data_IF_183237817387
#
_entry.id   IF_183237817387
#
_cell.length_a   1.000
_cell.length_b   1.000
_cell.length_c   1.000
_cell.angle_alpha   90.00
_cell.angle_beta   90.00
_cell.angle_gamma   90.00
#
_symmetry.space_group_name_H-M   'P 1'
#
loop_
_entity.id
_entity.type
_entity.pdbx_description
1 polymer ?
#
# COMPACT_ATOMS: atom_id res chain seq x y z
N UNK A 1 16.67 33.70 14.48
CA UNK A 1 17.05 32.28 13.68
C UNK A 1 16.53 32.05 12.52
N UNK A 2 16.94 32.35 11.43
CA UNK A 2 16.18 32.01 10.15
C UNK A 2 15.16 30.55 9.90
N UNK A 3 13.96 31.22 9.96
CA UNK A 3 13.40 30.05 10.02
C UNK A 3 12.91 29.42 8.98
N UNK A 4 13.48 30.47 7.60
CA UNK A 4 13.24 29.94 6.42
C UNK A 4 14.24 28.89 5.92
N UNK A 5 14.13 28.45 4.55
CA UNK A 5 14.86 27.21 4.11
C UNK A 5 15.29 28.15 2.54
N UNK A 6 16.46 27.92 2.67
CA UNK A 6 17.53 28.73 2.01
C UNK A 6 16.88 28.35 0.04
N UNK A 7 17.08 29.77 -0.47
CA UNK A 7 16.15 29.74 -1.54
C UNK A 7 16.31 29.06 -2.20
N UNK A 8 18.01 28.93 -2.92
CA UNK A 8 18.62 27.26 -4.01
C UNK A 8 18.23 25.78 -3.65
N UNK A 9 17.60 25.92 -1.40
CA UNK A 9 16.99 24.46 -1.61
C UNK A 9 15.59 24.30 -1.83
N UNK A 10 14.89 25.73 -1.40
CA UNK A 10 13.47 26.06 -2.33
C UNK A 10 13.23 25.61 -3.24
N UNK A 11 14.10 25.79 -4.26
CA UNK A 11 14.28 26.11 -5.69
C UNK A 11 13.89 24.45 -6.09
N UNK A 12 15.16 23.85 -5.81
CA UNK A 12 15.48 22.43 -5.98
C UNK A 12 14.19 21.52 -5.09
N UNK A 13 13.55 22.01 -4.34
CA UNK A 13 12.66 21.50 -3.60
C UNK A 13 11.22 21.16 -4.60
N UNK A 14 10.63 22.99 -5.14
CA UNK A 14 9.18 22.59 -5.91
C UNK A 14 9.79 22.33 -7.52
N UNK A 15 11.08 21.78 -7.57
CA UNK A 15 11.64 20.66 -8.74
C UNK A 15 11.45 19.32 -8.42
N UNK A 16 10.85 18.43 -7.41
CA UNK A 16 10.83 17.36 -6.90
C UNK A 16 9.06 16.81 -7.16
N UNK A 17 8.73 15.90 -6.98
CA UNK A 17 7.87 15.01 -6.97
C UNK A 17 6.90 15.03 -5.77
N UNK A 18 6.27 15.36 -5.57
CA UNK A 18 5.15 15.40 -4.28
C UNK A 18 5.99 14.52 -3.23
N UNK A 19 5.66 13.37 -3.35
CA UNK A 19 6.88 12.27 -2.74
C UNK A 19 8.07 12.49 -2.30
N UNK A 20 8.85 12.55 -3.50
CA UNK A 20 10.25 13.11 -2.25
C UNK A 20 10.53 14.73 -1.99
N UNK A 21 9.48 15.20 -2.09
CA UNK A 21 9.64 16.42 -2.00
C UNK A 21 9.19 16.55 -0.41
N UNK A 22 8.17 15.31 0.32
CA UNK A 22 8.05 15.34 1.63
C UNK A 22 8.75 14.51 2.66
N UNK A 23 9.80 13.45 1.15
CA UNK A 23 10.89 12.94 2.05
C UNK A 23 11.78 13.30 2.55
N UNK A 24 12.07 15.12 2.01
CA UNK A 24 13.08 16.32 1.86
C UNK A 24 12.83 16.70 3.00
N UNK A 25 11.84 17.39 3.12
CA UNK A 25 11.22 18.09 4.46
C UNK A 25 10.93 17.34 5.75
N UNK A 26 11.03 15.66 5.37
CA UNK A 26 11.57 14.66 6.47
C UNK A 26 12.48 14.65 7.24
N UNK A 27 13.79 14.84 6.47
CA UNK A 27 15.16 14.95 6.34
C UNK A 27 15.62 15.62 7.24
N UNK A 28 15.12 16.90 7.22
CA UNK A 28 15.42 18.51 7.34
C UNK A 28 15.68 18.35 9.08
N UNK A 29 16.67 18.95 9.70
CA UNK A 29 16.84 19.11 10.86
C UNK A 29 17.31 20.44 11.18
N UNK A 30 17.02 21.00 11.92
CA UNK A 30 17.26 22.42 12.75
C UNK A 30 19.03 22.07 12.99
N UNK A 31 19.68 23.29 13.60
CA UNK A 31 20.90 23.21 14.23
C UNK A 31 21.73 22.56 15.44
N UNK A 32 20.23 22.40 15.94
CA UNK A 32 19.91 21.37 17.66
C UNK A 32 19.95 19.74 16.83
N UNK A 33 20.00 19.23 15.32
CA UNK A 33 19.85 18.66 15.20
C UNK A 33 18.36 17.48 15.16
N UNK A 34 17.19 18.55 15.85
CA UNK A 34 16.05 18.24 15.61
C UNK A 34 15.10 18.80 14.70
N UNK A 35 14.17 18.11 14.10
CA UNK A 35 14.02 17.55 12.67
C UNK A 35 13.12 19.19 12.82
N UNK A 36 13.08 19.74 11.67
CA UNK A 36 12.32 20.89 11.85
C UNK A 36 10.49 21.36 11.74
N UNK A 37 10.15 20.16 10.80
CA UNK A 37 8.64 19.95 10.40
C UNK A 37 8.05 19.44 10.96
N UNK A 38 8.46 18.55 12.45
CA UNK A 38 7.87 17.20 12.75
C UNK A 38 5.91 16.87 12.40
N UNK A 39 5.05 18.31 12.74
CA UNK A 39 4.06 17.79 13.03
C UNK A 39 3.57 17.98 11.14
N UNK A 40 4.23 19.11 10.30
CA UNK A 40 3.52 18.98 8.86
C UNK A 40 4.09 17.75 8.52
N UNK A 41 5.05 17.30 8.58
CA UNK A 41 5.45 16.04 7.57
C UNK A 41 4.45 14.96 7.93
N UNK A 42 3.72 14.77 9.69
CA UNK A 42 2.84 13.89 10.03
C UNK A 42 2.14 13.83 9.29
N UNK A 43 1.05 15.01 9.31
CA UNK A 43 0.22 15.82 8.71
C UNK A 43 0.22 15.22 7.20
N UNK A 44 1.51 15.71 6.15
CA UNK A 44 1.43 15.37 4.85
C UNK A 44 1.50 13.47 5.04
N UNK A 45 1.70 13.49 5.46
CA UNK A 45 2.13 11.37 5.24
C UNK A 45 1.00 11.16 5.50
N UNK A 46 0.13 11.59 6.46
CA UNK A 46 -1.51 11.10 6.52
C UNK A 46 -2.23 11.44 5.10
N UNK A 47 -2.04 12.58 4.78
CA UNK A 47 -3.05 12.94 3.81
C UNK A 47 -2.54 11.98 2.37
N UNK A 48 -1.33 12.04 2.10
CA UNK A 48 -1.00 11.37 1.23
C UNK A 48 -1.07 9.60 0.76
N UNK A 49 -1.57 9.32 2.05
CA UNK A 49 -2.27 7.83 2.34
C UNK A 49 -3.52 7.73 1.99
N UNK A 50 -4.55 9.04 1.71
CA UNK A 50 -5.77 8.86 1.52
C UNK A 50 -5.99 8.53 -0.65
N UNK A 51 -6.24 8.09 -0.45
CA UNK A 51 -6.93 7.79 -2.25
C UNK A 51 -6.72 9.01 -2.63
N UNK A 52 -6.23 9.40 -4.05
CA UNK A 52 -6.36 10.68 -4.36
C UNK A 52 -7.72 10.17 -5.72
N UNK A 53 -7.97 9.18 -6.02
CA UNK A 53 -9.41 8.95 -7.05
C UNK A 53 -9.78 7.57 -6.45
N UNK A 54 -11.19 7.64 -7.32
CA UNK A 54 -11.82 6.25 -7.08
C UNK A 54 -11.66 5.18 -8.23
N UNK A 55 -9.65 5.36 -9.20
CA UNK A 55 -9.35 4.46 -9.55
C UNK A 55 -8.91 3.12 -8.17
N UNK A 56 -8.83 3.25 -7.35
CA UNK A 56 -8.17 2.47 -6.27
C UNK A 56 -9.59 1.24 -6.09
N UNK A 57 -10.70 2.53 -5.73
CA UNK A 57 -12.08 1.75 -5.64
C UNK A 57 -12.02 0.44 -7.04
N UNK A 58 -12.15 1.31 -8.21
CA UNK A 58 -12.39 0.60 -9.64
C UNK A 58 -11.24 -0.43 -9.60
N UNK A 59 -10.39 -0.29 -8.80
CA UNK A 59 -9.26 -1.48 -8.89
C UNK A 59 -9.59 -2.88 -8.62
N UNK A 60 -10.11 -2.75 -7.26
CA UNK A 60 -11.15 -3.48 -5.96
C UNK A 60 -12.29 -4.06 -7.03
N UNK A 61 -13.16 -3.14 -7.77
CA UNK A 61 -13.84 -4.50 -8.25
C UNK A 61 -14.07 -4.52 -9.63
N UNK A 62 -12.75 -4.04 -10.10
CA UNK A 62 -12.25 -5.09 -10.95
C UNK A 62 -11.54 -6.55 -10.76
N UNK A 63 -10.80 -6.26 -8.92
CA UNK A 63 -10.48 -7.63 -8.88
C UNK A 63 -11.24 -8.71 -8.45
N UNK A 64 -12.38 -8.00 -8.21
CA UNK A 64 -14.10 -8.71 -7.59
C UNK A 64 -14.27 -9.19 -8.85
N UNK A 65 -14.60 -8.38 -9.67
CA UNK A 65 -15.02 -9.16 -10.98
C UNK A 65 -14.58 -10.17 -11.93
N UNK A 66 -13.09 -10.02 -11.77
CA UNK A 66 -12.25 -10.94 -12.23
C UNK A 66 -12.30 -12.48 -11.31
N UNK A 67 -12.13 -12.77 -10.07
CA UNK A 67 -12.18 -13.17 -9.47
C UNK A 67 -14.14 -14.46 -9.40
N UNK A 68 -14.83 -13.49 -9.30
CA UNK A 68 -16.54 -14.06 -9.89
C UNK A 68 -16.50 -13.88 -11.00
N UNK A 69 -16.09 -14.31 -12.15
CA UNK A 69 -16.82 -14.39 -13.05
C UNK A 69 -18.19 -15.20 -13.34
N UNK A 70 -19.02 -14.98 -14.66
CA UNK A 70 -20.48 -15.04 -14.80
C UNK A 70 -20.38 -16.88 -14.68
N UNK A 71 -18.79 -17.38 -15.24
CA UNK A 71 -19.07 -18.99 -15.18
C UNK A 71 -19.01 -19.50 -13.50
N UNK A 72 -17.88 -18.71 -13.25
CA UNK A 72 -17.82 -19.11 -11.67
C UNK A 72 -18.58 -18.00 -10.73
N UNK A 73 -19.71 -18.07 -10.57
CA UNK A 73 -20.14 -17.36 -10.15
C UNK A 73 -20.92 -17.61 -8.41
N UNK A 74 -20.51 -19.50 -8.00
CA UNK A 74 -21.07 -20.11 -6.95
C UNK A 74 -19.17 -19.88 -6.03
N UNK A 75 -19.41 -18.73 -5.32
CA UNK A 75 -18.15 -18.40 -4.20
C UNK A 75 -19.31 -17.53 -2.84
N UNK A 76 -18.73 -17.83 -2.10
CA UNK A 76 -18.74 -17.35 -0.82
C UNK A 76 -18.54 -16.09 -0.72
N UNK A 77 -19.16 -14.98 0.15
CA UNK A 77 -18.76 -13.71 0.32
C UNK A 77 -17.13 -13.45 1.24
N UNK A 78 -16.76 -14.36 2.00
CA UNK A 78 -15.56 -14.80 2.50
C UNK A 78 -14.87 -15.24 1.99
N UNK A 79 -14.85 -16.42 1.28
CA UNK A 79 -13.95 -16.73 0.22
C UNK A 79 -13.50 -15.65 -0.68
N UNK A 80 -14.30 -14.82 -1.88
CA UNK A 80 -13.99 -14.17 -2.62
C UNK A 80 -12.89 -12.53 -1.71
N UNK A 81 -13.45 -12.45 -0.67
CA UNK A 81 -12.96 -11.46 0.15
C UNK A 81 -11.72 -11.83 0.16
N UNK A 82 -11.36 -13.09 0.56
CA UNK A 82 -9.63 -14.04 0.92
C UNK A 82 -8.87 -14.24 -0.23
N UNK A 83 -10.12 -14.18 -0.84
CA UNK A 83 -8.98 -14.61 -2.50
C UNK A 83 -8.88 -12.88 -3.06
N UNK A 84 -9.50 -11.84 -2.86
CA UNK A 84 -8.99 -10.34 -3.12
C UNK A 84 -8.09 -10.17 -2.43
N UNK A 85 -7.96 -10.50 -1.02
CA UNK A 85 -6.44 -9.91 -0.18
C UNK A 85 -5.52 -10.68 -0.37
N UNK A 86 -5.28 -11.59 -0.89
CA UNK A 86 -4.07 -12.75 -1.19
C UNK A 86 -3.48 -11.60 -2.28
N UNK A 87 -4.67 -11.55 -3.44
CA UNK A 87 -4.01 -11.41 -4.99
C UNK A 87 -3.98 -9.92 -4.90
N UNK A 88 -4.32 -9.01 -4.08
CA UNK A 88 -3.83 -7.62 -3.61
C UNK A 88 -2.29 -7.47 -3.27
N UNK A 89 -2.06 -8.46 -2.01
CA UNK A 89 -1.04 -8.59 -1.54
C UNK A 89 0.29 -8.89 -2.53
N UNK A 90 -0.25 -10.39 -2.85
CA UNK A 90 0.62 -10.75 -4.04
C UNK A 90 0.69 -9.93 -5.16
N UNK A 91 -0.13 -8.95 -5.35
CA UNK A 91 0.79 -7.99 -6.66
C UNK A 91 1.03 -6.79 -6.30
N UNK A 92 0.93 -6.40 -5.10
CA UNK A 92 1.33 -5.31 -4.33
C UNK A 92 3.25 -5.74 -4.27
N UNK A 93 3.31 -6.93 -3.88
CA UNK A 93 4.76 -7.76 -3.65
C UNK A 93 5.37 -8.02 -4.76
N UNK A 94 4.68 -7.67 -6.03
CA UNK A 94 4.86 -8.06 -7.17
C UNK A 94 5.61 -9.44 -7.43
N UNK A 95 4.88 -10.44 -7.04
CA UNK A 95 5.28 -12.37 -6.74
C UNK A 95 3.92 -12.48 -8.11
N UNK A 96 4.62 -13.60 -8.55
CA UNK A 96 3.73 -14.57 -9.28
C UNK A 96 3.81 -15.54 -8.73
N UNK A 97 2.80 -16.56 -9.48
CA UNK A 97 2.77 -17.94 -8.84
C UNK A 97 3.60 -18.93 -8.64
N UNK A 98 4.70 -18.37 -9.52
CA UNK A 98 5.78 -18.97 -9.91
C UNK A 98 7.12 -18.63 -8.96
N UNK A 99 7.22 -18.19 -8.28
CA UNK A 99 7.67 -17.24 -7.39
C UNK A 99 7.50 -17.78 -6.11
N UNK A 100 6.10 -17.98 -5.91
CA UNK A 100 5.41 -18.14 -4.43
C UNK A 100 6.27 -19.36 -3.71
N UNK A 101 6.83 -19.33 -2.50
CA UNK A 101 7.04 -20.39 -2.20
C UNK A 101 6.23 -20.87 -1.17
N UNK A 102 5.88 -22.11 -1.16
CA UNK A 102 4.81 -22.95 -0.28
C UNK A 102 6.06 -23.42 1.12
N UNK A 103 5.51 -23.27 2.22
CA UNK A 103 5.59 -23.10 3.63
C UNK A 103 5.14 -24.43 3.93
N UNK A 104 5.85 -25.50 4.75
CA UNK A 104 5.62 -26.80 5.24
C UNK A 104 3.60 -26.46 6.52
N UNK A 105 4.24 -25.32 7.17
CA UNK A 105 2.92 -24.65 7.35
C UNK A 105 1.66 -24.51 6.03
N UNK A 106 1.57 -24.17 5.15
CA UNK A 106 0.60 -24.57 4.01
C UNK A 106 0.28 -25.63 3.73
N UNK A 107 1.04 -26.73 3.54
CA UNK A 107 0.72 -27.78 3.41
C UNK A 107 0.53 -28.14 4.70
N UNK A 108 0.73 -28.21 6.09
CA UNK A 108 0.33 -28.86 7.45
C UNK A 108 -1.53 -28.38 7.30
N UNK A 109 -2.13 -27.25 6.98
CA UNK A 109 -3.48 -26.87 7.13
C UNK A 109 -4.08 -27.55 5.88
N UNK A 110 -3.66 -28.13 4.75
CA UNK A 110 -3.78 -28.81 3.83
C UNK A 110 -4.41 -30.70 4.33
N UNK A 111 -5.47 -30.50 4.91
CA UNK A 111 -5.78 -31.68 5.98
C UNK A 111 -7.06 -32.17 5.40
N UNK A 112 -7.65 -33.45 6.29
CA UNK A 112 -8.76 -34.02 6.26
C UNK A 112 -9.84 -32.96 6.67
N UNK A 113 -9.73 -32.12 7.54
CA UNK A 113 -10.76 -31.00 8.02
C UNK A 113 -11.05 -29.91 7.44
N UNK A 114 -10.13 -29.81 6.11
CA UNK A 114 -10.69 -28.62 4.86
C UNK A 114 -11.84 -27.93 4.43
N UNK A 115 -12.98 -28.60 4.60
CA UNK A 115 -13.94 -28.91 4.51
C UNK A 115 -14.98 -29.07 5.66
N UNK A 116 -14.47 -29.05 6.80
CA UNK A 116 -16.28 -29.48 8.07
C UNK A 116 -16.39 -27.93 8.23
N UNK A 117 -16.00 -27.00 8.00
CA UNK A 117 -16.70 -25.27 8.56
C UNK A 117 -17.39 -24.98 7.19
N UNK A 118 -17.91 -25.71 6.18
CA UNK A 118 -19.26 -25.30 5.37
C UNK A 118 -20.33 -24.72 5.91
#
# INVERSE_FOLDING_TARGET
MPHEIPRETADALKALEPEDFWVEISTMKDYRDVHKFPNLVKLARLVMTLPHSNAQAEQVFAMVTDTKTKKRNRMGGETLDSICVVRTAMRQKKISCYQYEVTEGHLSKHNKTMYDKQ
#
